data_IF_953060939132
#
_entry.id   IF_953060939132
#
_cell.length_a   1.000
_cell.length_b   1.000
_cell.length_c   1.000
_cell.angle_alpha   90.00
_cell.angle_beta   90.00
_cell.angle_gamma   90.00
#
_symmetry.space_group_name_H-M   'P 1'
#
loop_
_entity.id
_entity.type
_entity.pdbx_description
1 polymer ?
#
# COMPACT_ATOMS: atom_id res chain seq x y z
N UNK A 1 -32.23 17.58 38.35
CA UNK A 1 -30.72 17.36 37.52
C UNK A 1 -30.53 16.58 36.82
N UNK A 2 -31.26 16.61 35.52
CA UNK A 2 -31.39 15.80 34.06
C UNK A 2 -29.86 16.06 33.09
N UNK A 3 -29.48 16.86 33.33
CA UNK A 3 -28.35 17.49 32.35
C UNK A 3 -26.88 16.60 31.88
N UNK A 4 -26.69 15.78 33.07
CA UNK A 4 -25.57 14.78 33.43
C UNK A 4 -25.20 13.78 32.53
N UNK A 5 -26.59 12.65 32.72
CA UNK A 5 -26.76 11.66 32.20
C UNK A 5 -27.08 11.42 30.59
N UNK A 6 -27.30 12.94 29.91
CA UNK A 6 -27.74 13.11 28.38
C UNK A 6 -26.23 13.31 27.86
N UNK A 7 -25.80 14.08 28.39
CA UNK A 7 -23.85 14.40 28.26
C UNK A 7 -23.15 13.02 28.18
N UNK A 8 -23.46 12.10 29.42
CA UNK A 8 -22.26 10.99 29.17
C UNK A 8 -22.56 10.34 28.22
N UNK A 9 -24.11 10.37 27.85
CA UNK A 9 -24.98 9.19 26.75
C UNK A 9 -24.34 9.66 25.58
N UNK A 10 -24.09 10.56 24.80
CA UNK A 10 -23.79 11.35 23.90
C UNK A 10 -22.36 10.94 23.80
N UNK A 11 -21.37 11.20 24.48
CA UNK A 11 -20.00 10.79 24.28
C UNK A 11 -19.67 9.02 24.34
N UNK A 12 -20.39 8.45 24.77
CA UNK A 12 -20.36 6.80 25.32
C UNK A 12 -21.53 6.49 23.58
N UNK A 13 -21.78 6.89 23.28
CA UNK A 13 -22.41 7.01 21.96
C UNK A 13 -21.50 7.35 20.58
N UNK A 14 -20.80 8.40 21.13
CA UNK A 14 -19.87 8.78 20.00
C UNK A 14 -18.64 7.48 19.79
N UNK A 15 -18.20 7.54 21.10
CA UNK A 15 -17.07 6.48 20.77
C UNK A 15 -17.43 4.74 20.70
N UNK A 16 -18.92 4.38 20.54
CA UNK A 16 -19.46 3.45 20.22
C UNK A 16 -19.09 3.51 18.82
N UNK A 17 -19.71 4.50 18.12
CA UNK A 17 -19.97 4.81 16.51
C UNK A 17 -18.73 4.64 15.78
N UNK A 18 -17.88 5.32 16.85
CA UNK A 18 -16.26 5.18 16.13
C UNK A 18 -15.39 3.75 16.66
N UNK A 19 -15.94 3.09 17.48
CA UNK A 19 -15.37 1.91 17.66
C UNK A 19 -16.37 0.85 16.57
N UNK A 20 -17.98 0.87 16.36
CA UNK A 20 -18.16 0.24 15.07
C UNK A 20 -18.13 0.77 13.85
N UNK A 21 -17.28 1.88 13.49
CA UNK A 21 -16.76 2.10 12.25
C UNK A 21 -15.45 1.56 12.32
N UNK A 22 -14.70 1.31 12.69
CA UNK A 22 -13.59 0.48 13.04
C UNK A 22 -13.25 -0.58 12.62
N UNK A 23 -14.57 -1.63 13.89
CA UNK A 23 -15.35 -2.67 13.23
C UNK A 23 -15.59 -3.22 12.32
N UNK A 24 -16.47 -2.28 11.21
CA UNK A 24 -16.92 -2.34 9.76
C UNK A 24 -15.77 -1.91 9.26
N UNK A 25 -14.65 -1.24 9.10
CA UNK A 25 -13.64 -1.91 8.07
C UNK A 25 -13.14 -2.93 8.77
N UNK A 26 -12.73 -3.46 9.57
CA UNK A 26 -12.14 -4.78 10.46
C UNK A 26 -13.27 -5.89 9.54
N UNK A 27 -14.42 -5.50 9.54
CA UNK A 27 -15.32 -6.95 9.02
C UNK A 27 -15.07 -6.86 7.79
N UNK A 28 -15.78 -5.92 6.96
CA UNK A 28 -15.32 -5.37 5.40
C UNK A 28 -14.11 -5.95 4.79
N UNK A 29 -13.08 -6.56 5.69
CA UNK A 29 -11.23 -6.71 5.79
C UNK A 29 -11.57 -8.29 6.30
N UNK A 30 -12.71 -8.94 6.12
CA UNK A 30 -12.04 -10.68 6.27
C UNK A 30 -12.07 -10.78 4.39
N UNK A 31 -11.68 -10.42 3.87
CA UNK A 31 -10.75 -10.54 2.50
C UNK A 31 -9.20 -10.70 2.88
N UNK A 32 -8.93 -11.05 1.72
CA UNK A 32 -7.25 -11.09 2.04
C UNK A 32 -6.40 -10.18 2.68
N UNK A 33 -5.55 -9.88 3.48
CA UNK A 33 -4.95 -8.74 3.35
C UNK A 33 -3.68 -8.43 3.02
N UNK A 34 -3.08 -7.69 2.62
CA UNK A 34 -1.84 -7.46 2.22
C UNK A 34 -1.22 -6.09 3.45
N UNK A 35 -0.32 -6.47 3.76
CA UNK A 35 0.74 -5.52 4.65
C UNK A 35 2.18 -4.65 3.73
N UNK A 36 1.96 -3.48 4.04
CA UNK A 36 2.74 -2.47 3.41
C UNK A 36 3.90 -2.27 3.82
N UNK A 37 3.96 -1.99 4.98
CA UNK A 37 5.25 -1.76 5.83
C UNK A 37 5.34 -2.95 6.94
N UNK A 38 6.79 -3.48 6.76
CA UNK A 38 7.41 -4.57 8.09
C UNK A 38 7.46 -4.09 9.07
N UNK A 39 7.73 -4.62 9.95
CA UNK A 39 7.74 -4.51 11.59
C UNK A 39 9.26 -3.82 11.58
N UNK A 40 9.08 -2.70 12.46
CA UNK A 40 10.34 -1.58 12.70
C UNK A 40 10.67 -1.18 11.71
N UNK A 41 10.11 -1.30 10.52
CA UNK A 41 10.89 -0.19 8.86
C UNK A 41 9.91 1.02 9.44
N UNK A 42 10.81 1.84 8.95
CA UNK A 42 10.48 3.88 8.78
C UNK A 42 9.71 4.18 7.61
N UNK A 43 9.04 4.74 6.96
CA UNK A 43 8.26 5.28 5.74
C UNK A 43 9.58 6.67 5.40
N UNK A 44 10.39 6.54 4.26
CA UNK A 44 11.22 7.08 3.61
C UNK A 44 10.34 8.66 3.67
N UNK A 45 10.88 9.94 3.73
CA UNK A 45 10.36 10.92 4.25
C UNK A 45 9.90 11.13 2.31
N UNK A 46 10.42 11.28 1.69
CA UNK A 46 9.75 11.35 0.43
C UNK A 46 8.62 10.83 0.21
N UNK A 47 8.13 9.38 0.56
CA UNK A 47 6.74 8.36 1.00
C UNK A 47 6.01 8.98 1.89
N UNK A 48 6.08 9.89 2.57
CA UNK A 48 5.36 10.44 3.86
C UNK A 48 3.86 11.04 2.85
N UNK A 49 4.50 12.03 1.86
CA UNK A 49 3.54 13.33 0.69
C UNK A 49 2.51 12.14 0.12
N UNK A 50 2.76 10.70 -0.20
CA UNK A 50 1.93 10.05 -1.44
C UNK A 50 0.81 9.77 -0.83
N UNK A 51 0.52 9.72 0.61
CA UNK A 51 -0.49 9.30 1.08
C UNK A 51 -1.50 10.51 0.79
N UNK A 52 -1.15 12.02 0.45
CA UNK A 52 -2.31 13.01 0.04
C UNK A 52 -2.64 13.12 -1.37
N UNK A 53 -1.88 11.80 -2.20
CA UNK A 53 -2.36 11.25 -3.45
C UNK A 53 -3.57 10.58 -3.55
N UNK A 54 -4.49 10.39 -4.55
CA UNK A 54 -5.87 9.28 -4.33
C UNK A 54 -5.23 8.92 -5.69
N UNK A 55 -5.56 7.43 -5.87
CA UNK A 55 -5.31 6.90 -7.15
C UNK A 55 -7.34 6.49 -7.79
N UNK A 56 -7.10 7.40 -8.89
CA UNK A 56 -8.19 7.52 -9.56
C UNK A 56 -9.03 6.06 -9.78
N UNK A 57 -10.12 5.53 -9.56
CA UNK A 57 -10.69 4.36 -9.59
C UNK A 57 -11.73 4.84 -9.18
N UNK A 58 -13.00 3.56 -9.11
CA UNK A 58 -14.48 3.55 -8.85
C UNK A 58 -14.62 3.94 -7.22
N UNK A 59 -13.61 3.71 -6.04
CA UNK A 59 -12.76 4.22 -4.70
C UNK A 59 -12.45 4.80 -4.83
N UNK A 60 -11.89 5.79 -5.16
CA UNK A 60 -10.69 6.86 -5.19
C UNK A 60 -9.83 6.61 -3.76
N UNK A 61 -9.12 5.54 -3.92
CA UNK A 61 -8.13 5.10 -2.43
C UNK A 61 -6.97 6.24 -2.53
N UNK A 62 -6.65 6.21 -1.39
CA UNK A 62 -5.21 7.17 -1.35
C UNK A 62 -4.49 6.12 -1.24
N UNK A 63 -2.93 6.86 -2.23
CA UNK A 63 -1.80 5.78 -2.06
C UNK A 63 -0.81 5.70 -0.64
N UNK A 64 -0.88 4.26 -0.61
CA UNK A 64 -0.10 3.83 0.48
C UNK A 64 1.49 3.85 0.55
N UNK A 65 2.26 4.18 1.36
CA UNK A 65 3.65 3.88 1.51
C UNK A 65 4.02 1.80 1.49
N UNK A 66 5.15 2.18 0.94
CA UNK A 66 5.25 0.82 0.94
C UNK A 66 6.81 0.21 1.25
N UNK A 67 7.22 -0.39 2.62
CA UNK A 67 8.47 -0.57 2.75
C UNK A 67 8.48 -2.29 3.55
N UNK A 68 8.89 -3.25 2.70
CA UNK A 68 8.95 -4.24 2.54
C UNK A 68 10.25 -5.26 3.05
N UNK A 69 10.62 -6.44 3.84
CA UNK A 69 12.09 -6.16 3.48
C UNK A 69 12.01 -7.63 3.09
N UNK A 70 13.35 -7.63 2.23
CA UNK A 70 13.63 -8.23 0.87
C UNK A 70 15.20 -8.37 0.52
N UNK A 71 15.68 -9.01 1.08
CA UNK A 71 17.34 -9.56 1.04
C UNK A 71 17.95 -9.99 -0.35
N UNK A 72 16.67 -10.35 -1.02
CA UNK A 72 16.90 -10.60 -2.66
C UNK A 72 17.40 -8.90 -3.27
N UNK A 73 16.94 -7.58 -2.87
CA UNK A 73 17.44 -6.10 -3.30
C UNK A 73 18.67 -5.63 -3.22
N UNK A 74 19.38 -6.26 -2.09
CA UNK A 74 20.61 -6.24 -1.94
C UNK A 74 21.81 -6.87 -3.26
N UNK A 75 21.16 -8.14 -3.52
CA UNK A 75 21.67 -8.38 -4.97
C UNK A 75 20.90 -8.42 -6.36
N UNK A 76 20.27 -6.88 -6.43
CA UNK A 76 19.43 -6.47 -7.47
C UNK A 76 18.41 -7.44 -7.83
N UNK A 77 17.94 -8.47 -7.24
CA UNK A 77 17.25 -9.38 -7.51
C UNK A 77 15.62 -9.20 -7.24
N UNK A 78 14.68 -9.32 -8.21
CA UNK A 78 13.26 -8.70 -7.75
C UNK A 78 12.53 -9.84 -7.23
N UNK A 79 11.44 -9.87 -6.30
CA UNK A 79 10.47 -10.71 -6.09
C UNK A 79 9.94 -11.37 -7.03
N UNK A 80 10.26 -12.58 -7.13
CA UNK A 80 8.98 -13.70 -8.66
C UNK A 80 7.35 -13.35 -7.83
N UNK A 81 6.58 -13.66 -8.66
CA UNK A 81 5.35 -13.84 -8.47
C UNK A 81 4.75 -13.90 -6.86
N UNK A 82 5.16 -15.57 -7.03
CA UNK A 82 5.26 -16.33 -5.83
C UNK A 82 5.52 -15.93 -4.28
N UNK A 83 7.13 -15.22 -4.90
CA UNK A 83 7.59 -14.24 -3.77
C UNK A 83 6.84 -13.55 -3.04
N UNK A 84 6.60 -12.27 -3.99
CA UNK A 84 5.73 -11.30 -3.87
C UNK A 84 4.74 -11.34 -3.28
N UNK A 85 3.41 -12.82 -3.67
CA UNK A 85 2.59 -13.23 -3.11
C UNK A 85 3.05 -13.16 -1.87
N UNK A 86 3.46 -14.10 -1.09
CA UNK A 86 3.96 -14.45 0.18
C UNK A 86 4.61 -12.84 0.88
N UNK A 87 5.23 -12.52 0.09
CA UNK A 87 5.89 -11.08 0.92
C UNK A 87 4.66 -9.94 1.48
N UNK A 88 3.60 -10.09 0.88
CA UNK A 88 2.96 -8.94 0.46
C UNK A 88 1.68 -9.90 1.78
N UNK A 89 1.39 -10.91 1.59
CA UNK A 89 -0.08 -11.26 2.27
C UNK A 89 0.50 -12.01 3.90
N UNK A 90 -0.54 -11.22 4.36
CA UNK A 90 -0.32 -11.35 5.93
C UNK A 90 -1.17 -12.94 6.49
N UNK A 91 -1.39 -13.76 5.45
CA UNK A 91 -2.47 -14.70 5.69
C UNK A 91 -2.00 -16.19 4.84
N UNK A 92 -1.21 -17.23 5.72
CA UNK A 92 -0.21 -18.15 5.01
C UNK A 92 -1.39 -18.91 3.60
N UNK A 93 -2.69 -18.64 3.85
CA UNK A 93 -3.92 -19.46 2.83
C UNK A 93 -4.46 -18.15 1.73
N UNK A 94 -3.72 -16.76 1.58
CA UNK A 94 -3.68 -16.01 0.84
C UNK A 94 -3.63 -16.35 -1.10
N UNK A 95 -5.19 -16.87 -1.37
CA UNK A 95 -4.69 -16.59 -2.98
C UNK A 95 -4.44 -15.61 -3.64
N UNK A 96 -3.43 -14.78 -3.55
CA UNK A 96 -3.19 -13.68 -4.86
C UNK A 96 -2.80 -13.71 -6.00
N UNK A 97 -3.04 -13.22 -7.01
CA UNK A 97 -2.98 -13.52 -8.34
C UNK A 97 -2.34 -12.31 -8.67
N UNK A 98 -0.89 -12.69 -8.91
CA UNK A 98 0.06 -11.54 -9.13
C UNK A 98 0.68 -11.63 -10.64
N UNK A 99 0.74 -10.43 -11.15
CA UNK A 99 1.26 -9.94 -12.55
C UNK A 99 2.32 -8.64 -12.68
N UNK A 100 3.02 -8.76 -13.57
CA UNK A 100 3.44 -7.95 -13.46
C UNK A 100 3.27 -6.70 -14.83
N UNK A 101 3.36 -5.56 -14.75
CA UNK A 101 2.63 -4.69 -15.75
C UNK A 101 3.42 -3.36 -15.91
N UNK A 102 3.60 -2.72 -17.13
CA UNK A 102 4.65 -1.46 -17.31
C UNK A 102 4.13 -0.36 -16.84
N UNK A 103 5.07 0.65 -16.44
CA UNK A 103 4.98 2.09 -15.87
C UNK A 103 4.01 2.63 -16.81
N UNK A 104 4.02 2.67 -17.92
CA UNK A 104 3.26 3.28 -19.04
C UNK A 104 1.42 2.33 -18.93
N UNK A 105 1.45 1.42 -18.61
CA UNK A 105 0.02 0.41 -18.26
C UNK A 105 -1.21 0.88 -17.80
N UNK A 106 -0.22 1.14 -16.20
CA UNK A 106 -0.31 1.59 -15.05
C UNK A 106 -0.54 3.25 -14.88
N UNK A 107 -0.07 3.66 -15.58
CA UNK A 107 -0.52 5.36 -15.52
C UNK A 107 0.18 5.96 -17.19
N UNK A 108 -0.75 5.79 -18.03
CA UNK A 108 -0.96 6.03 -19.40
C UNK A 108 -1.05 7.40 -19.87
N UNK A 109 -1.21 8.52 -19.01
CA UNK A 109 -1.65 9.93 -18.76
C UNK A 109 -0.79 10.02 -18.21
N UNK A 110 -0.03 9.74 -17.69
CA UNK A 110 1.42 10.57 -16.86
C UNK A 110 0.68 11.44 -15.53
N UNK A 111 -0.08 10.87 -14.71
CA UNK A 111 -0.69 11.44 -13.80
C UNK A 111 0.11 11.45 -12.25
N UNK A 112 0.81 10.45 -12.66
CA UNK A 112 1.41 9.72 -11.21
C UNK A 112 3.11 10.02 -11.10
N UNK A 113 3.12 10.57 -11.91
CA UNK A 113 4.33 11.22 -12.50
C UNK A 113 5.91 11.64 -10.94
N UNK A 114 4.43 12.23 -9.80
CA UNK A 114 5.21 12.15 -8.57
C UNK A 114 5.40 11.70 -7.86
N UNK A 115 4.08 10.74 -7.94
CA UNK A 115 4.93 9.07 -6.68
C UNK A 115 5.97 8.84 -7.85
N UNK A 116 5.97 8.11 -9.08
CA UNK A 116 6.92 7.58 -9.58
C UNK A 116 8.35 8.23 -8.75
N UNK A 117 8.62 9.65 -8.82
CA UNK A 117 10.07 10.37 -8.56
C UNK A 117 9.98 10.04 -6.99
N UNK A 118 8.66 10.01 -5.78
CA UNK A 118 8.66 9.88 -4.49
C UNK A 118 9.78 8.33 -4.12
N UNK A 119 9.26 7.47 -5.15
CA UNK A 119 9.75 6.29 -4.78
C UNK A 119 11.09 6.69 -5.39
N UNK A 120 11.92 6.99 -6.67
CA UNK A 120 13.10 6.83 -7.04
C UNK A 120 14.02 7.54 -5.30
N UNK A 121 13.00 8.76 -5.35
CA UNK A 121 14.11 9.71 -4.21
C UNK A 121 14.16 8.71 -2.80
N UNK A 122 13.32 8.13 -2.49
CA UNK A 122 12.97 7.19 -1.62
C UNK A 122 14.15 6.15 -1.64
N UNK A 123 14.78 5.55 -2.45
CA UNK A 123 15.81 5.00 -2.76
C UNK A 123 16.70 5.26 -2.91
N UNK A 124 17.21 6.26 -3.77
CA UNK A 124 18.35 6.80 -4.11
C UNK A 124 18.97 7.48 -3.44
N UNK A 125 18.17 7.68 -1.93
CA UNK A 125 18.43 8.91 -1.22
C UNK A 125 18.69 10.24 -1.65
N UNK A 126 18.04 10.61 -2.43
CA UNK A 126 18.10 12.14 -3.21
C UNK A 126 19.37 12.22 -4.55
N UNK A 127 19.88 10.79 -4.95
CA UNK A 127 20.71 11.25 -6.04
C UNK A 127 19.84 10.22 -7.19
N UNK A 128 20.48 11.11 -8.62
CA UNK A 128 19.63 10.72 -9.72
C UNK A 128 20.02 9.45 -10.11
N UNK A 129 19.42 8.35 -10.12
CA UNK A 129 19.93 7.25 -10.37
C UNK A 129 19.01 6.89 -11.37
N UNK A 130 19.47 5.71 -11.96
CA UNK A 130 18.61 4.85 -12.97
C UNK A 130 17.92 4.21 -12.39
N UNK A 131 16.91 4.42 -11.20
CA UNK A 131 16.42 3.05 -10.59
C UNK A 131 15.15 2.20 -10.93
N UNK A 132 15.32 1.03 -11.04
CA UNK A 132 14.49 0.67 -11.80
C UNK A 132 12.80 0.41 -11.00
N UNK A 133 12.02 0.77 -11.58
CA UNK A 133 10.66 0.57 -10.87
C UNK A 133 9.88 -0.95 -11.46
N UNK A 134 9.37 -1.47 -11.00
CA UNK A 134 8.28 -2.76 -11.15
C UNK A 134 7.12 -2.23 -10.79
N UNK A 135 6.12 -2.64 -11.46
CA UNK A 135 4.45 -2.01 -10.76
C UNK A 135 4.14 -3.60 -10.87
N UNK A 136 3.76 -4.23 -9.90
CA UNK A 136 2.63 -5.58 -9.55
C UNK A 136 1.76 -5.07 -9.54
N UNK A 137 0.85 -5.83 -10.34
CA UNK A 137 -0.95 -5.89 -9.95
C UNK A 137 -1.11 -7.41 -9.75
N UNK A 138 -1.84 -7.04 -8.10
CA UNK A 138 -2.26 -8.07 -7.03
C UNK A 138 -3.47 -7.94 -7.43
N UNK A 139 -4.25 -9.32 -7.52
CA UNK A 139 -5.77 -9.54 -7.24
C UNK A 139 -5.80 -10.30 -6.13
N UNK A 140 -6.83 -10.09 -5.26
CA UNK A 140 -7.25 -10.75 -3.89
C UNK A 140 -8.74 -11.33 -3.94
N UNK A 141 -9.57 -11.04 -4.96
CA UNK A 141 -10.66 -11.68 -5.53
C UNK A 141 -11.72 -10.99 -5.54
N UNK A 142 -12.44 -10.84 -6.52
CA UNK A 142 -13.53 -10.58 -7.93
C UNK A 142 -12.73 -9.17 -8.27
N UNK A 143 -13.57 -8.17 -7.81
CA UNK A 143 -13.34 -6.83 -8.71
C UNK A 143 -12.12 -6.33 -7.63
N UNK A 144 -11.63 -6.48 -7.01
CA UNK A 144 -10.78 -6.01 -6.50
C UNK A 144 -9.33 -6.05 -6.89
N UNK A 145 -8.50 -5.04 -7.07
CA UNK A 145 -7.27 -5.18 -7.78
C UNK A 145 -6.06 -4.30 -6.69
N UNK A 146 -4.60 -4.52 -6.29
CA UNK A 146 -4.17 -3.48 -5.90
C UNK A 146 -2.86 -3.65 -6.93
N UNK A 147 -2.52 -1.94 -7.07
CA UNK A 147 -1.69 -1.92 -7.92
C UNK A 147 -0.24 -1.35 -6.97
N UNK A 148 0.96 -2.18 -6.78
CA UNK A 148 2.31 -2.05 -6.35
C UNK A 148 3.34 -1.62 -7.06
N UNK A 149 3.50 -0.06 -6.94
CA UNK A 149 4.38 0.50 -7.72
C UNK A 149 5.60 0.43 -6.49
N UNK A 150 6.72 -0.31 -7.03
CA UNK A 150 8.03 -0.68 -6.39
C UNK A 150 9.30 -0.50 -6.69
N UNK A 151 9.98 -0.21 -5.88
CA UNK A 151 11.67 0.02 -6.37
C UNK A 151 12.48 -0.84 -5.51
N UNK A 152 13.70 -1.16 -5.63
CA UNK A 152 14.35 -1.75 -5.35
C UNK A 152 15.57 -1.06 -4.21
N UNK A 153 15.89 -0.81 -2.91
CA UNK A 153 16.60 -0.69 -2.40
C UNK A 153 17.38 -1.29 -1.47
N UNK A 154 18.97 -1.68 -2.44
CA UNK A 154 19.81 -2.39 -2.20
C UNK A 154 20.74 -2.23 -0.99
N UNK A 155 20.75 -0.86 -1.06
CA UNK A 155 21.27 -0.62 0.13
C UNK A 155 21.70 -1.51 1.87
N UNK A 156 19.84 -0.99 2.07
CA UNK A 156 19.10 -1.50 3.29
C UNK A 156 18.58 -2.88 3.06
N UNK A 157 18.48 -3.45 1.74
CA UNK A 157 17.53 -4.55 1.56
C UNK A 157 16.27 -4.86 2.22
N UNK A 158 15.19 -3.46 1.11
CA UNK A 158 14.16 -3.41 1.23
C UNK A 158 13.77 -3.55 -0.19
N UNK A 159 12.34 -3.50 -0.26
CA UNK A 159 11.61 -3.01 -1.71
C UNK A 159 10.81 -2.19 -1.32
N UNK A 160 10.76 -0.94 -1.38
CA UNK A 160 9.98 0.84 -1.12
C UNK A 160 9.03 1.23 -2.26
N UNK A 161 8.29 1.67 -1.77
CA UNK A 161 7.23 2.08 -2.78
C UNK A 161 6.02 2.67 -2.11
N UNK A 162 4.75 2.54 -3.50
CA UNK A 162 3.60 2.09 -3.02
C UNK A 162 2.93 1.73 -3.76
N UNK A 163 1.28 1.41 -2.64
CA UNK A 163 0.36 0.54 -3.12
C UNK A 163 -1.33 1.46 -3.38
N UNK A 164 -1.61 1.18 -4.73
CA UNK A 164 -2.88 1.73 -4.57
C UNK A 164 -3.51 0.76 -4.84
N UNK A 165 -5.10 1.11 -4.04
CA UNK A 165 -6.18 0.10 -4.21
C UNK A 165 -7.18 0.37 -5.06
N UNK A 166 -7.76 -0.45 -6.38
CA UNK A 166 -8.64 -0.27 -6.99
C UNK A 166 -9.62 -1.36 -7.12
N UNK A 167 -11.03 -0.95 -7.91
CA UNK A 167 -11.96 -1.92 -7.86
C UNK A 167 -12.30 -1.93 -9.23
N UNK A 168 -12.46 -2.85 -10.18
CA UNK A 168 -12.24 -3.11 -11.71
C UNK A 168 -14.04 -4.02 -11.55
N UNK A 169 -14.56 -3.45 -12.03
CA UNK A 169 -15.92 -4.06 -12.59
C UNK A 169 -16.27 -4.03 -14.19
#
# INVERSE_FOLDING_TARGET
MSSDDAYTSFLEKANADLQAGRQQEQQATMGIRTETVDVDEHIPAPLDRVGETFYVSDTDEPFEAVVLRWEGARKGVWPDYSQFSSLVSTSPHANLSVTTISSQSFDPRNHYAGILGAVREAISAGEPGSVEIKVYRVESSGARVEYWVLGLDGDNGRVVGVRAKAVES
#
